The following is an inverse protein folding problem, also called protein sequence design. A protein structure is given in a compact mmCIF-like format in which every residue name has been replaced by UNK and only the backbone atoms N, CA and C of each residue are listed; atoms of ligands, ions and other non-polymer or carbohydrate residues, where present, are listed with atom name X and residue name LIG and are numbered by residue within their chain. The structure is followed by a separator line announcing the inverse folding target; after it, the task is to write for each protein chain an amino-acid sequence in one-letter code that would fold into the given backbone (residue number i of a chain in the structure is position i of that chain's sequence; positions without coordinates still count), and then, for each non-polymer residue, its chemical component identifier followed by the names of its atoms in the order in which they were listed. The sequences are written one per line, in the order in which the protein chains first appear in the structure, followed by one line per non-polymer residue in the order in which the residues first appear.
data_IF_651215538704
#
_entry.id   IF_651215538704
#
_cell.length_a   1.000
_cell.length_b   1.000
_cell.length_c   1.000
_cell.angle_alpha   90.00
_cell.angle_beta   90.00
_cell.angle_gamma   90.00
#
_symmetry.space_group_name_H-M   'P 1'
#
loop_
_entity.id
_entity.type
_entity.pdbx_description
1 polymer ?
#
# COMPACT_ATOMS: atom_id res chain seq x y z
N UNK A 1 12.34 1.74 8.10
CA UNK A 1 11.61 0.38 8.14
C UNK A 1 10.03 0.15 7.50
N UNK A 2 9.90 0.21 5.90
CA UNK A 2 8.77 0.30 5.48
C UNK A 2 7.79 -0.25 6.27
N UNK A 3 6.39 0.35 5.99
CA UNK A 3 5.24 -0.13 7.08
C UNK A 3 4.21 -0.64 5.59
N UNK A 4 3.77 -2.14 5.89
CA UNK A 4 2.78 -2.70 4.68
C UNK A 4 1.48 -2.97 5.00
N UNK A 5 0.42 -2.67 4.56
CA UNK A 5 -1.13 -3.11 4.95
C UNK A 5 -1.84 -3.49 3.15
N UNK A 6 -2.40 -4.58 4.00
CA UNK A 6 -3.33 -4.77 2.59
C UNK A 6 -4.87 -4.74 3.22
N UNK A 7 -5.85 -3.71 2.35
CA UNK A 7 -6.77 -3.47 2.06
C UNK A 7 -7.69 -3.52 1.43
N UNK A 8 -8.97 -3.66 1.82
CA UNK A 8 -10.43 -3.63 0.74
C UNK A 8 -10.93 -2.61 1.20
N UNK A 9 -11.99 -2.13 -0.31
CA UNK A 9 -12.31 -1.72 0.24
C UNK A 9 -14.21 -2.29 0.23
N UNK A 10 -15.15 -1.38 0.17
CA UNK A 10 -16.73 -1.82 -0.11
C UNK A 10 -17.08 -2.85 -0.83
N UNK A 11 -16.35 -2.47 -2.18
CA UNK A 11 -16.73 -3.18 -3.35
C UNK A 11 -15.74 -4.57 -3.45
N UNK A 12 -14.96 -4.93 -2.43
CA UNK A 12 -14.17 -5.98 -2.25
C UNK A 12 -12.65 -5.89 -3.10
N UNK A 13 -12.80 -4.65 -3.71
CA UNK A 13 -11.52 -4.20 -4.67
C UNK A 13 -9.98 -4.24 -3.46
N UNK A 14 -8.87 -4.75 -3.20
CA UNK A 14 -7.56 -5.15 -2.71
C UNK A 14 -6.77 -3.82 -3.36
N UNK A 15 -6.54 -3.14 -1.99
CA UNK A 15 -5.43 -2.41 -2.27
C UNK A 15 -4.45 -2.81 -1.90
N UNK A 16 -3.04 -2.09 -1.96
CA UNK A 16 -2.10 -2.30 -1.31
C UNK A 16 -1.22 -0.81 -0.72
N UNK A 17 -1.11 -0.69 0.57
CA UNK A 17 -0.56 0.87 1.20
C UNK A 17 0.45 0.51 1.78
N UNK A 18 1.45 1.45 1.35
CA UNK A 18 3.29 1.31 1.91
C UNK A 18 3.09 2.89 2.54
N UNK A 19 3.85 2.88 3.73
CA UNK A 19 4.01 4.02 4.31
C UNK A 19 5.49 3.89 5.00
N UNK A 20 6.47 5.03 5.58
CA UNK A 20 6.96 4.95 6.54
C UNK A 20 6.65 4.55 7.98
N UNK A 21 5.26 4.96 8.57
CA UNK A 21 4.67 4.52 10.22
C UNK A 21 3.77 3.72 9.61
N UNK A 22 3.00 2.80 10.94
CA UNK A 22 1.62 2.51 10.59
C UNK A 22 0.24 2.97 10.88
N UNK A 23 0.64 4.52 11.38
CA UNK A 23 -0.11 5.31 11.76
C UNK A 23 -1.06 6.06 10.78
N UNK A 24 0.36 6.29 9.69
CA UNK A 24 -0.20 7.18 8.43
C UNK A 24 -1.37 5.89 7.51
N UNK A 25 -0.92 4.36 8.01
CA UNK A 25 -1.69 3.52 7.05
C UNK A 25 -3.05 3.77 7.93
N UNK A 26 -3.40 4.06 9.13
CA UNK A 26 -4.43 3.65 9.82
C UNK A 26 -5.56 4.92 9.46
N UNK A 27 -4.84 6.07 9.87
CA UNK A 27 -5.11 7.17 8.93
C UNK A 27 -5.77 7.33 8.21
N UNK A 28 -4.85 6.83 6.96
CA UNK A 28 -5.29 6.80 4.94
C UNK A 28 -6.93 5.63 5.41
N UNK A 29 -6.81 4.32 6.07
CA UNK A 29 -8.01 3.69 6.06
C UNK A 29 -9.22 4.25 6.60
N UNK A 30 -8.96 5.08 7.78
CA UNK A 30 -10.34 5.77 8.25
C UNK A 30 -10.47 6.31 7.43
N UNK A 31 -9.96 7.35 6.84
CA UNK A 31 -10.28 8.27 5.94
C UNK A 31 -11.24 7.71 4.71
N UNK A 32 -10.70 6.75 4.05
CA UNK A 32 -10.74 5.95 2.73
C UNK A 32 -12.11 5.04 3.37
N UNK A 33 -12.77 5.16 4.15
CA UNK A 33 -13.03 3.65 4.34
C UNK A 33 -12.61 1.97 4.51
N UNK A 34 -11.64 1.85 4.31
CA UNK A 34 -10.75 0.52 3.99
C UNK A 34 -10.58 -0.38 5.13
N UNK A 35 -10.70 -1.26 4.86
CA UNK A 35 -10.77 -2.90 6.30
C UNK A 35 -9.80 -3.03 5.65
N UNK A 36 -8.37 -2.90 6.84
CA UNK A 36 -7.20 -4.28 6.85
C UNK A 36 -7.71 -5.70 6.95
N UNK A 37 -7.05 -5.88 5.78
CA UNK A 37 -6.77 -7.44 5.86
C UNK A 37 -5.80 -7.90 6.35
N UNK A 38 -4.76 -7.58 6.17
CA UNK A 38 -3.33 -8.32 6.35
C UNK A 38 -2.23 -6.68 6.45
N UNK A 39 -1.24 -7.14 7.52
CA UNK A 39 -0.20 -6.30 7.26
C UNK A 39 1.30 -7.19 7.56
N UNK A 40 1.66 -7.49 6.06
CA UNK A 40 3.10 -8.17 5.66
C UNK A 40 3.64 -7.81 6.33
N UNK A 41 5.17 -8.30 6.89
CA UNK A 41 6.58 -7.90 7.30
C UNK A 41 7.29 -7.71 5.87
N UNK A 42 6.57 -8.12 5.17
CA UNK A 42 7.49 -7.54 3.60
C UNK A 42 6.77 -7.26 2.50
N UNK A 43 7.60 -7.10 1.46
CA UNK A 43 6.92 -6.68 0.06
C UNK A 43 6.44 -8.01 -0.62
N UNK A 44 4.92 -8.45 -0.78
CA UNK A 44 4.88 -9.88 -1.29
C UNK A 44 4.64 -9.35 -2.52
N UNK A 45 5.13 -10.32 -3.32
CA UNK A 45 5.01 -10.24 -5.37
C UNK A 45 3.62 -9.69 -5.91
N UNK A 46 2.70 -9.93 -5.34
CA UNK A 46 1.39 -9.46 -5.73
C UNK A 46 1.06 -8.00 -4.95
N UNK A 47 1.96 -7.38 -4.29
CA UNK A 47 1.60 -6.01 -4.10
C UNK A 47 2.48 -5.41 -5.10
N UNK A 48 4.06 -5.96 -5.79
CA UNK A 48 4.70 -5.55 -6.49
C UNK A 48 4.35 -5.15 -7.96
N UNK A 49 3.16 -6.27 -8.56
CA UNK A 49 2.19 -6.63 -9.44
C UNK A 49 1.17 -5.82 -9.58
N UNK A 50 0.63 -4.82 -8.25
CA UNK A 50 -0.83 -4.49 -8.35
C UNK A 50 -0.98 -2.70 -8.19
N UNK A 51 -0.02 -2.31 -8.36
CA UNK A 51 0.37 -1.05 -7.57
C UNK A 51 0.28 -0.96 -6.16
N UNK A 52 1.74 0.02 -5.62
CA UNK A 52 1.48 0.51 -4.31
C UNK A 52 1.08 2.04 -4.55
N UNK A 53 -0.08 1.97 -3.00
CA UNK A 53 -0.42 3.42 -2.81
C UNK A 53 0.74 3.92 -1.52
N UNK A 54 1.08 4.90 -1.92
CA UNK A 54 2.32 5.23 -1.12
C UNK A 54 1.10 6.53 -0.48
N UNK A 55 1.35 6.05 1.23
CA UNK A 55 0.66 7.13 1.96
C UNK A 55 0.70 8.02 3.03
N UNK A 56 2.67 7.57 3.32
CA UNK A 56 3.13 8.89 3.81
C UNK A 56 3.43 9.72 3.39
N UNK A 57 3.61 10.93 4.74
CA UNK A 57 4.01 12.30 4.57
C UNK A 57 5.73 12.51 3.69
N UNK A 58 5.25 12.38 2.01
CA UNK A 58 6.84 12.75 1.62
C UNK A 58 6.97 12.02 0.34
N UNK A 59 8.14 12.15 -0.37
CA UNK A 59 8.55 11.56 -1.72
C UNK A 59 8.29 10.18 -1.76
N UNK A 60 7.44 9.46 -2.32
CA UNK A 60 7.46 7.77 -2.49
C UNK A 60 8.69 7.69 -2.78
N UNK A 61 9.84 6.38 -1.95
CA UNK A 61 11.04 6.04 -1.88
C UNK A 61 11.18 5.31 -3.57
N UNK A 62 12.50 5.62 -4.27
CA UNK A 62 12.32 5.36 -5.28
C UNK A 62 12.46 3.53 -5.70
N UNK A 63 12.95 3.30 -4.35
CA UNK A 63 12.99 1.45 -4.03
C UNK A 63 11.90 1.29 -4.19
N UNK A 64 10.50 1.51 -4.11
CA UNK A 64 9.02 1.50 -4.40
C UNK A 64 8.39 2.14 -5.91
N UNK A 65 9.41 2.98 -6.84
CA UNK A 65 9.20 2.89 -8.33
C UNK A 65 9.37 1.38 -8.68
N UNK A 66 9.98 0.86 -8.66
CA UNK A 66 9.45 -1.05 -9.43
C UNK A 66 8.76 -1.30 -9.66
N UNK A 67 7.30 -0.66 -9.37
CA UNK A 67 6.32 -0.94 -9.87
C UNK A 67 6.17 -0.14 -11.52
N UNK A 68 6.61 -0.80 -12.48
CA UNK A 68 6.87 -0.81 -13.62
C UNK A 68 5.61 -0.70 -14.48
N UNK A 69 5.05 0.49 -14.84
CA UNK A 69 3.92 0.24 -15.94
C UNK A 69 4.44 -0.77 -17.18
N UNK A 70 4.19 -2.14 -17.36
CA UNK A 70 4.59 -2.82 -18.60
C UNK A 70 3.22 -2.42 -19.74
N UNK A 71 3.64 -1.37 -20.20
CA UNK A 71 3.35 -0.81 -21.33
C UNK A 71 4.24 -1.61 -22.20
N UNK A 72 4.10 -2.64 -23.53
CA UNK A 72 4.48 -2.73 -23.98
C UNK A 72 3.45 -2.99 -25.12
#
# INVERSE_FOLDING_TARGET
MFSYAITKDKDNEKSYLVSNCIEDIDQYCKDNDLEIIARPEYVEPAMLAHHFIWVSEGKKPAILEISRPYRY
#
